data_IF_757415016867
#
_entry.id   IF_757415016867
#
_cell.length_a   1.000
_cell.length_b   1.000
_cell.length_c   1.000
_cell.angle_alpha   90.00
_cell.angle_beta   90.00
_cell.angle_gamma   90.00
#
_symmetry.space_group_name_H-M   'P 1'
#
loop_
_entity.id
_entity.type
_entity.pdbx_description
1 polymer ?
#
# COMPACT_ATOMS: atom_id res chain seq x y z
N UNK A 1 57.55 10.65 60.39
CA UNK A 1 56.86 10.12 59.63
C UNK A 1 56.31 10.69 58.20
N UNK A 2 56.74 10.19 56.45
CA UNK A 2 56.40 10.54 55.63
C UNK A 2 54.85 10.10 55.52
N UNK A 3 53.80 11.26 54.76
CA UNK A 3 53.32 11.31 54.24
C UNK A 3 53.09 10.78 52.81
N UNK A 4 52.55 9.12 52.50
CA UNK A 4 52.34 8.63 51.08
C UNK A 4 51.70 9.17 50.50
N UNK A 5 51.81 10.01 49.51
CA UNK A 5 50.85 10.64 48.19
C UNK A 5 49.52 9.50 48.34
N UNK A 6 48.30 10.38 47.67
CA UNK A 6 47.32 9.66 47.03
C UNK A 6 47.22 9.53 45.97
N UNK A 7 46.93 8.38 45.20
CA UNK A 7 46.85 7.52 44.15
C UNK A 7 46.04 8.58 42.89
N UNK A 8 47.11 8.42 41.46
CA UNK A 8 46.36 9.34 40.78
C UNK A 8 45.26 9.15 40.19
N UNK A 9 44.03 9.82 39.78
CA UNK A 9 42.68 9.29 39.09
C UNK A 9 43.29 9.24 38.01
N UNK A 10 43.05 7.89 37.34
CA UNK A 10 42.96 7.41 36.05
C UNK A 10 42.00 8.28 35.16
N UNK A 11 42.27 9.13 33.79
CA UNK A 11 41.72 10.35 33.12
C UNK A 11 40.43 9.19 32.65
N UNK A 12 39.06 10.07 32.34
CA UNK A 12 38.03 8.94 31.80
C UNK A 12 38.33 8.97 30.31
N UNK A 13 38.03 7.74 29.55
CA UNK A 13 37.83 8.15 27.67
C UNK A 13 37.34 9.11 27.21
N UNK A 14 38.04 9.31 26.30
CA UNK A 14 36.91 10.60 25.82
C UNK A 14 35.20 10.48 25.06
N UNK A 15 34.76 10.97 25.78
CA UNK A 15 33.25 10.88 25.03
C UNK A 15 33.07 10.40 24.05
N UNK A 16 32.42 9.05 23.25
CA UNK A 16 31.94 8.91 21.83
C UNK A 16 30.49 9.55 22.07
N UNK A 17 30.55 9.50 20.81
CA UNK A 17 29.61 10.66 20.33
C UNK A 17 28.28 10.20 20.17
N UNK A 18 27.07 10.58 20.62
CA UNK A 18 25.75 10.06 20.85
C UNK A 18 25.47 9.98 19.82
N UNK A 19 24.52 8.99 19.67
CA UNK A 19 23.85 8.68 18.50
C UNK A 19 22.74 9.97 18.09
N UNK A 20 22.65 11.08 17.55
CA UNK A 20 21.55 12.36 17.69
C UNK A 20 20.56 11.89 16.82
N UNK A 21 20.38 11.02 15.74
CA UNK A 21 19.48 9.80 14.91
C UNK A 21 18.72 9.84 15.34
N UNK A 22 17.40 9.83 15.12
CA UNK A 22 16.17 9.14 15.78
C UNK A 22 15.90 8.47 15.16
N UNK A 23 15.80 7.03 15.61
CA UNK A 23 15.58 5.80 14.80
C UNK A 23 14.31 5.59 14.16
N UNK A 24 13.86 6.03 12.59
CA UNK A 24 12.75 5.36 12.44
C UNK A 24 12.02 4.62 12.19
N UNK A 25 11.11 4.46 12.54
CA UNK A 25 10.70 2.75 12.85
C UNK A 25 10.65 2.19 11.02
N UNK A 26 10.98 1.00 10.82
CA UNK A 26 10.14 0.32 9.45
C UNK A 26 8.38 0.96 9.51
N UNK A 27 7.47 0.70 10.36
CA UNK A 27 6.44 0.51 10.12
C UNK A 27 5.89 2.13 9.71
N UNK A 28 6.98 3.26 10.19
CA UNK A 28 7.11 4.70 10.13
C UNK A 28 6.73 4.81 8.92
N UNK A 29 7.95 4.76 7.88
CA UNK A 29 8.62 4.34 6.38
C UNK A 29 7.45 3.90 6.07
N UNK A 30 6.82 2.53 6.45
CA UNK A 30 5.77 2.31 5.29
C UNK A 30 4.63 2.66 5.07
N UNK A 31 4.14 3.56 6.31
CA UNK A 31 2.82 4.26 6.79
C UNK A 31 3.16 5.76 6.00
N UNK A 32 4.56 6.16 6.00
CA UNK A 32 4.78 7.90 4.99
C UNK A 32 5.05 7.47 3.57
N UNK A 33 5.24 5.81 3.16
CA UNK A 33 5.14 5.82 2.05
C UNK A 33 4.11 5.39 1.24
N UNK A 34 2.77 5.26 2.02
CA UNK A 34 0.99 5.27 1.92
C UNK A 34 0.47 6.10 1.71
N UNK A 35 1.25 7.42 2.19
CA UNK A 35 0.36 8.80 1.61
C UNK A 35 1.22 9.35 0.07
N UNK A 36 1.89 8.71 -0.23
CA UNK A 36 2.73 9.52 -1.86
C UNK A 36 1.50 9.47 -2.54
N UNK A 37 1.07 9.90 -3.31
CA UNK A 37 0.11 9.86 -4.40
C UNK A 37 0.36 8.47 -5.25
N UNK A 38 -1.03 7.68 -5.87
CA UNK A 38 -0.85 6.42 -6.31
C UNK A 38 -0.31 6.69 -8.14
N UNK A 39 0.67 5.30 -8.35
CA UNK A 39 1.53 5.35 -9.75
C UNK A 39 0.34 5.85 -10.50
N UNK A 40 -1.07 4.84 -10.48
CA UNK A 40 -1.65 4.33 -10.90
C UNK A 40 -3.27 5.21 -10.26
N UNK A 41 -4.11 5.58 -11.35
CA UNK A 41 -4.79 6.11 -10.75
C UNK A 41 -6.45 5.13 -10.18
N UNK A 42 -6.05 3.90 -10.35
CA UNK A 42 -6.77 3.02 -10.06
C UNK A 42 -6.75 2.16 -8.46
N UNK A 43 -5.49 2.76 -8.12
CA UNK A 43 -4.61 1.87 -7.15
C UNK A 43 -5.54 2.17 -5.68
N UNK A 44 -6.82 3.40 -5.96
CA UNK A 44 -7.28 3.67 -5.01
C UNK A 44 -8.83 2.80 -4.80
N UNK A 45 -9.26 1.97 -5.97
CA UNK A 45 -10.23 0.86 -5.89
C UNK A 45 -9.85 -0.21 -5.58
N UNK A 46 -8.57 -0.45 -5.13
CA UNK A 46 -8.06 -1.92 -4.73
C UNK A 46 -8.93 -2.07 -2.98
N UNK A 47 -9.41 -0.59 -2.26
CA UNK A 47 -10.05 -0.57 -1.27
C UNK A 47 -11.45 -0.82 -1.48
N UNK A 48 -12.05 -1.58 -2.59
CA UNK A 48 -13.35 -1.77 -2.81
C UNK A 48 -13.76 -3.32 -2.93
N UNK A 49 -12.50 -4.32 -2.95
CA UNK A 49 -12.38 -5.28 -3.27
C UNK A 49 -12.76 -6.15 -1.81
N UNK A 50 -13.97 -7.17 -2.43
CA UNK A 50 -14.46 -7.66 -1.47
C UNK A 50 -13.68 -8.99 -1.09
N UNK A 51 -12.41 -9.39 -1.26
CA UNK A 51 -11.53 -10.55 -1.05
C UNK A 51 -11.38 -10.77 0.42
N UNK A 52 -12.07 -12.14 0.52
CA UNK A 52 -12.15 -12.25 2.11
C UNK A 52 -13.41 -11.96 2.92
N UNK A 53 -14.35 -11.10 2.32
CA UNK A 53 -15.64 -10.73 2.60
C UNK A 53 -16.52 -12.00 2.06
N UNK A 54 -17.17 -12.50 3.25
CA UNK A 54 -18.08 -13.71 3.49
C UNK A 54 -19.42 -12.92 2.06
N UNK A 55 -20.13 -12.11 2.47
CA UNK A 55 -21.13 -11.32 1.73
C UNK A 55 -20.45 -10.88 0.47
N UNK A 56 -19.59 -10.63 -0.44
CA UNK A 56 -19.11 -10.45 -1.25
C UNK A 56 -20.16 -10.56 -2.12
N UNK A 57 -20.34 -9.66 -3.75
CA UNK A 57 -21.04 -10.09 -4.70
C UNK A 57 -19.89 -10.11 -5.82
N UNK A 58 -19.67 -11.21 -6.21
CA UNK A 58 -18.68 -11.65 -7.25
C UNK A 58 -19.52 -11.77 -8.37
N UNK A 59 -18.86 -10.74 -9.27
CA UNK A 59 -18.60 -10.19 -10.65
C UNK A 59 -17.76 -11.23 -10.80
N UNK A 60 -18.30 -11.55 -12.11
CA UNK A 60 -17.45 -12.22 -13.51
C UNK A 60 -17.48 -11.36 -14.98
N UNK A 61 -15.97 -10.80 -15.21
CA UNK A 61 -15.96 -9.55 -16.07
C UNK A 61 -15.28 -10.38 -17.72
N UNK A 62 -15.96 -10.91 -18.34
CA UNK A 62 -15.17 -10.91 -20.18
C UNK A 62 -15.32 -9.91 -20.31
N UNK A 63 -13.61 -9.56 -21.12
CA UNK A 63 -13.34 -8.73 -21.60
C UNK A 63 -12.92 -9.11 -23.22
N UNK A 64 -13.67 -8.77 -24.31
CA UNK A 64 -13.60 -9.09 -25.56
C UNK A 64 -12.52 -8.61 -26.11
N UNK A 65 -11.72 -7.54 -26.01
CA UNK A 65 -10.80 -7.38 -26.32
C UNK A 65 -9.06 -7.42 -25.74
N UNK A 66 -9.53 -8.41 -24.66
CA UNK A 66 -8.48 -9.08 -23.98
C UNK A 66 -7.63 -10.32 -25.17
N UNK A 67 -6.52 -10.45 -25.18
CA UNK A 67 -5.89 -11.78 -25.76
C UNK A 67 -7.16 -13.20 -25.41
N UNK A 68 -7.52 -13.36 -24.27
CA UNK A 68 -8.19 -14.19 -23.41
C UNK A 68 -9.23 -14.20 -23.15
N UNK A 69 -10.52 -13.71 -24.00
CA UNK A 69 -11.53 -13.50 -23.83
C UNK A 69 -12.48 -14.08 -23.36
N UNK A 70 -12.25 -15.73 -23.42
CA UNK A 70 -13.10 -17.11 -22.67
C UNK A 70 -12.83 -16.72 -20.67
N UNK A 71 -11.35 -16.10 -20.69
CA UNK A 71 -10.97 -16.30 -19.38
C UNK A 71 -11.41 -14.96 -18.64
N UNK A 72 -12.68 -15.13 -17.93
CA UNK A 72 -13.24 -14.08 -16.93
C UNK A 72 -12.32 -13.54 -15.90
N UNK A 73 -12.36 -11.89 -15.71
CA UNK A 73 -11.71 -11.74 -14.35
C UNK A 73 -12.72 -11.78 -13.24
N UNK A 74 -12.44 -12.09 -12.28
CA UNK A 74 -13.20 -12.42 -10.95
C UNK A 74 -13.34 -11.16 -10.05
N UNK A 75 -14.21 -10.70 -9.50
CA UNK A 75 -14.20 -9.36 -8.88
C UNK A 75 -14.91 -9.43 -7.99
N UNK A 76 -14.84 -9.64 -6.92
CA UNK A 76 -15.28 -9.82 -5.55
C UNK A 76 -15.46 -8.60 -5.15
N UNK A 77 -16.41 -7.91 -5.19
CA UNK A 77 -16.66 -6.17 -4.43
C UNK A 77 -18.09 -6.64 -3.67
N UNK A 78 -17.11 -5.54 -2.33
CA UNK A 78 -17.94 -5.40 -1.59
C UNK A 78 -19.12 -4.13 -1.52
N UNK A 79 -20.85 -4.81 -1.24
CA UNK A 79 -21.34 -4.15 -0.86
C UNK A 79 -21.84 -2.45 -1.00
N UNK A 80 -20.91 -1.71 0.18
CA UNK A 80 -20.60 -0.51 0.87
C UNK A 80 -19.32 -0.04 0.67
N UNK A 81 -19.19 0.94 -0.41
CA UNK A 81 -17.93 1.71 -0.72
C UNK A 81 -17.25 2.38 0.68
N UNK A 82 -16.16 2.46 0.97
CA UNK A 82 -15.18 2.72 1.65
C UNK A 82 -14.61 3.87 0.95
N UNK A 83 -14.46 4.35 -0.05
CA UNK A 83 -14.37 5.28 -0.41
C UNK A 83 -15.05 7.04 -0.13
N UNK A 84 -16.01 6.93 0.17
CA UNK A 84 -16.90 7.84 0.60
C UNK A 84 -16.66 7.98 2.49
N UNK A 85 -16.63 8.90 3.26
CA UNK A 85 -16.86 8.98 4.52
C UNK A 85 -18.39 8.28 5.10
N UNK A 86 -19.30 8.21 3.89
CA UNK A 86 -20.38 7.26 4.50
C UNK A 86 -20.74 6.14 4.12
N UNK A 87 -21.05 5.10 4.36
CA UNK A 87 -21.23 3.76 3.62
C UNK A 87 -22.38 3.88 2.73
N UNK A 88 -21.91 3.97 1.00
CA UNK A 88 -22.93 4.26 0.08
C UNK A 88 -22.58 3.01 -0.50
N UNK A 89 -24.02 2.35 -1.27
CA UNK A 89 -23.72 1.50 -2.38
C UNK A 89 -22.70 1.65 -3.30
N UNK A 90 -22.12 0.56 -3.21
CA UNK A 90 -20.93 0.45 -4.67
C UNK A 90 -21.49 0.45 -6.12
N UNK A 91 -21.22 1.53 -6.53
CA UNK A 91 -21.39 2.18 -8.00
C UNK A 91 -20.50 0.77 -8.97
N UNK A 92 -21.45 1.30 -10.19
CA UNK A 92 -20.93 0.22 -11.61
C UNK A 92 -19.21 1.42 -11.90
N UNK A 93 -19.30 2.63 -11.50
CA UNK A 93 -18.13 3.33 -11.93
C UNK A 93 -17.10 2.61 -11.02
N UNK A 94 -17.13 2.43 -9.62
CA UNK A 94 -16.33 1.71 -8.87
C UNK A 94 -15.86 0.16 -9.06
N UNK A 95 -16.83 -0.42 -9.72
CA UNK A 95 -16.29 -1.75 -10.39
C UNK A 95 -15.68 -1.73 -11.17
N UNK A 96 -16.39 -0.88 -12.19
CA UNK A 96 -15.24 -0.86 -13.15
C UNK A 96 -13.48 0.09 -12.57
N UNK A 97 -13.53 0.59 -12.02
CA UNK A 97 -11.96 0.86 -11.33
C UNK A 97 -11.93 -0.13 -10.48
N UNK A 98 -12.12 -0.77 -10.09
CA UNK A 98 -11.80 -2.21 -9.37
C UNK A 98 -11.27 -3.15 -10.14
N UNK A 99 -12.26 -2.98 -11.42
CA UNK A 99 -12.02 -4.17 -12.70
C UNK A 99 -10.77 -3.49 -13.44
N UNK A 100 -10.00 -2.27 -13.77
CA UNK A 100 -9.17 -1.69 -14.42
C UNK A 100 -8.13 -2.44 -13.62
N UNK A 101 -8.29 -2.26 -12.13
CA UNK A 101 -6.48 -2.15 -10.90
C UNK A 101 -6.72 -3.73 -11.28
N UNK A 102 -7.68 -4.74 -11.00
CA UNK A 102 -7.29 -6.21 -11.35
C UNK A 102 -6.62 -6.46 -12.57
N UNK A 103 -7.27 -5.99 -13.62
CA UNK A 103 -6.21 -6.08 -15.07
C UNK A 103 -5.46 -5.86 -15.60
N UNK A 104 -4.85 -4.63 -14.58
CA UNK A 104 -3.13 -4.10 -14.36
C UNK A 104 -2.26 -5.34 -13.74
N UNK A 105 -3.36 -5.40 -12.18
CA UNK A 105 -2.39 -6.26 -11.24
C UNK A 105 -2.01 -7.93 -11.95
N UNK A 106 -3.36 -8.55 -12.73
CA UNK A 106 -3.08 -9.56 -13.17
C UNK A 106 -2.41 -9.98 -14.93
N UNK A 107 -1.67 -8.75 -14.79
CA UNK A 107 -0.92 -8.17 -15.89
C UNK A 107 -1.60 -8.71 -17.79
N UNK A 108 -3.09 -8.68 -17.43
CA UNK A 108 -3.32 -8.82 -18.60
C UNK A 108 -3.58 -8.28 -20.19
N UNK A 109 -3.15 -9.25 -21.15
CA UNK A 109 -3.29 -8.48 -22.54
C UNK A 109 -4.97 -7.93 -23.12
N UNK A 110 -4.71 -6.87 -24.11
CA UNK A 110 -3.25 -6.10 -23.84
C UNK A 110 -3.20 -4.85 -22.95
N UNK A 111 -1.83 -4.47 -22.51
CA UNK A 111 -1.79 -3.92 -21.29
C UNK A 111 -2.71 -1.72 -21.90
N UNK A 112 -3.10 -1.76 -20.70
CA UNK A 112 -3.73 -0.81 -20.62
C UNK A 112 -2.28 0.57 -21.08
N UNK A 113 -2.84 1.43 -22.04
CA UNK A 113 -1.87 2.34 -22.27
C UNK A 113 -1.74 3.76 -20.93
N UNK A 114 -0.31 3.79 -20.80
CA UNK A 114 -0.02 4.64 -19.43
C UNK A 114 -0.96 6.07 -19.87
N UNK A 115 -0.43 6.68 -21.36
CA UNK A 115 -1.46 7.63 -21.85
C UNK A 115 -2.82 7.79 -21.41
N UNK A 116 -3.21 6.75 -21.32
CA UNK A 116 -5.19 6.72 -20.66
C UNK A 116 -5.21 7.10 -19.32
N UNK A 117 -3.87 6.91 -18.64
CA UNK A 117 -4.18 6.48 -17.25
C UNK A 117 -3.96 7.88 -16.53
N UNK A 118 -3.81 9.15 -17.05
CA UNK A 118 -3.40 10.23 -16.47
C UNK A 118 -4.21 11.67 -16.99
#
# INVERSE_FOLDING_TARGET
KPKTPAPELQDLPPPRPISAVQPVSLLSKQLNARKKAPSNPFDQFAMVSGKGVSDALNIRIYAPFSSDPDMALDLPLVRESKLTDQPTPVTVAEAIGLALWRYSEEGRAPQLERSKLT
#
